data_IF_698995880659
#
_entry.id   IF_698995880659
#
_cell.length_a   1.000
_cell.length_b   1.000
_cell.length_c   1.000
_cell.angle_alpha   90.00
_cell.angle_beta   90.00
_cell.angle_gamma   90.00
#
_symmetry.space_group_name_H-M   'P 1'
#
loop_
_entity.id
_entity.type
_entity.pdbx_description
1 polymer ?
#
# COMPACT_ATOMS: atom_id res chain seq x y z
N UNK A 1 -15.20 16.99 22.62
CA UNK A 1 -15.68 15.34 22.12
C UNK A 1 -15.04 15.55 20.72
N UNK A 2 -14.74 14.79 19.71
CA UNK A 2 -14.59 14.31 18.51
C UNK A 2 -15.88 14.83 17.68
N UNK A 3 -16.03 14.93 16.60
CA UNK A 3 -17.03 14.82 15.55
C UNK A 3 -17.26 13.82 14.69
N UNK A 4 -15.98 13.28 14.84
CA UNK A 4 -16.24 11.75 13.83
C UNK A 4 -15.33 10.94 13.95
N UNK A 5 -15.27 9.79 14.09
CA UNK A 5 -13.65 8.56 14.51
C UNK A 5 -13.48 8.25 13.27
N UNK A 6 -12.15 7.90 13.11
CA UNK A 6 -11.57 7.41 11.87
C UNK A 6 -10.90 5.61 12.30
N UNK A 7 -11.38 4.67 12.56
CA UNK A 7 -11.11 3.81 13.36
C UNK A 7 -9.75 2.65 12.34
N UNK A 8 -9.09 2.35 13.21
CA UNK A 8 -8.20 1.37 12.10
C UNK A 8 -8.80 0.22 12.18
N UNK A 9 -9.42 -0.38 11.26
CA UNK A 9 -10.46 -1.51 11.63
C UNK A 9 -11.45 -1.29 10.66
N UNK A 10 -12.49 -2.29 10.39
CA UNK A 10 -13.99 -2.51 9.28
C UNK A 10 -15.04 -1.90 10.24
N UNK A 11 -15.71 -1.02 8.88
CA UNK A 11 -17.24 -1.18 9.68
C UNK A 11 -18.01 -1.96 9.16
N UNK A 12 -19.01 -1.73 8.28
CA UNK A 12 -19.97 -2.84 7.67
C UNK A 12 -19.02 -3.66 6.72
N UNK A 13 -18.07 -3.48 6.07
CA UNK A 13 -17.77 -4.81 5.76
C UNK A 13 -16.95 -5.48 6.80
N UNK A 14 -18.06 -6.36 7.16
CA UNK A 14 -17.61 -8.04 8.04
C UNK A 14 -18.46 -8.68 7.88
N UNK A 15 -18.23 -10.17 8.30
CA UNK A 15 -18.92 -11.01 8.12
C UNK A 15 -20.26 -11.19 8.41
N UNK A 16 -20.23 -10.35 9.86
CA UNK A 16 -21.50 -9.89 10.22
C UNK A 16 -22.19 -8.81 9.72
N UNK A 17 -21.58 -7.78 9.07
CA UNK A 17 -21.71 -6.46 8.76
C UNK A 17 -21.88 -5.53 10.38
N UNK A 18 -20.51 -5.82 10.87
CA UNK A 18 -20.50 -5.44 12.31
C UNK A 18 -19.15 -5.52 12.33
N UNK A 19 -18.84 -4.41 12.42
CA UNK A 19 -16.90 -4.24 12.64
C UNK A 19 -16.79 -3.57 13.85
N UNK A 20 -15.39 -3.20 14.03
CA UNK A 20 -15.50 -2.61 15.16
C UNK A 20 -15.49 -1.31 14.58
N UNK A 21 -15.63 -0.85 13.96
CA UNK A 21 -16.38 0.93 13.53
C UNK A 21 -17.30 1.12 13.77
N UNK A 22 -18.97 -0.40 13.47
CA UNK A 22 -19.95 -0.26 13.96
C UNK A 22 -20.39 -0.31 15.22
N UNK A 23 -19.39 -1.35 15.84
CA UNK A 23 -19.61 -1.54 17.12
C UNK A 23 -19.11 0.08 17.80
N UNK A 24 -18.00 0.58 17.90
CA UNK A 24 -17.31 1.68 18.34
C UNK A 24 -18.74 2.72 18.37
N UNK A 25 -18.98 2.98 17.15
CA UNK A 25 -19.83 4.18 16.68
C UNK A 25 -20.95 3.97 17.56
N UNK A 26 -21.55 2.53 17.20
CA UNK A 26 -23.18 2.46 18.38
C UNK A 26 -23.08 2.77 19.71
N UNK A 27 -22.16 2.18 20.58
CA UNK A 27 -21.88 2.12 21.96
C UNK A 27 -21.59 4.01 22.06
N UNK A 28 -20.90 4.54 21.35
CA UNK A 28 -20.47 5.92 21.20
C UNK A 28 -21.77 6.90 20.72
N UNK A 29 -22.47 6.72 20.20
CA UNK A 29 -23.47 7.44 19.50
C UNK A 29 -23.02 8.25 18.10
N UNK A 30 -21.22 8.22 18.24
CA UNK A 30 -20.62 8.88 17.06
C UNK A 30 -20.54 8.50 16.05
N UNK A 31 -20.49 9.09 14.78
CA UNK A 31 -20.59 9.39 13.40
C UNK A 31 -18.87 8.33 13.46
N UNK A 32 -18.54 7.05 12.86
CA UNK A 32 -17.52 6.60 12.89
C UNK A 32 -17.42 6.16 11.34
N UNK A 33 -16.13 5.87 10.61
CA UNK A 33 -15.41 5.29 9.61
C UNK A 33 -14.75 4.19 10.01
N UNK A 34 -14.78 2.93 9.56
CA UNK A 34 -13.81 2.15 9.48
C UNK A 34 -12.94 2.59 8.27
N UNK A 35 -11.43 2.56 8.58
CA UNK A 35 -10.03 2.33 7.57
C UNK A 35 -9.18 1.90 8.07
N UNK A 36 -9.41 -0.05 6.73
CA UNK A 36 -8.80 -0.98 6.71
C UNK A 36 -7.23 -0.56 6.08
N UNK A 37 -6.66 -1.67 6.17
CA UNK A 37 -4.98 -1.40 5.23
C UNK A 37 -5.21 -2.44 4.65
N UNK A 38 -5.99 -3.51 4.64
CA UNK A 38 -6.17 -4.60 3.88
C UNK A 38 -7.59 -5.29 3.57
N UNK A 39 -7.92 -5.75 2.64
CA UNK A 39 -9.44 -6.45 2.27
C UNK A 39 -9.54 -7.07 2.74
N UNK A 40 -10.54 -7.45 3.40
CA UNK A 40 -11.40 -8.32 4.76
C UNK A 40 -11.77 -9.38 3.28
N UNK A 41 -12.34 -10.72 2.92
CA UNK A 41 -12.42 -11.32 1.88
C UNK A 41 -14.00 -11.89 2.71
N UNK A 42 -15.02 -10.86 2.67
CA UNK A 42 -15.69 -11.03 3.08
C UNK A 42 -17.20 -11.04 1.79
N UNK A 43 -18.48 -12.31 1.64
CA UNK A 43 -19.55 -11.67 0.21
C UNK A 43 -19.17 -11.95 -0.37
N UNK A 44 -18.11 -12.62 -0.93
CA UNK A 44 -17.38 -13.04 -2.50
C UNK A 44 -16.38 -12.21 -3.22
N UNK A 45 -15.88 -10.95 -1.94
CA UNK A 45 -15.14 -10.39 -2.22
C UNK A 45 -13.81 -10.75 -1.95
N UNK A 46 -12.81 -11.06 -2.93
CA UNK A 46 -11.66 -11.48 -2.83
C UNK A 46 -10.41 -10.47 -3.17
N UNK A 47 -9.21 -10.89 -3.26
CA UNK A 47 -7.81 -10.25 -3.60
C UNK A 47 -7.66 -10.97 -4.77
N UNK A 48 -8.40 -11.06 -6.06
CA UNK A 48 -8.09 -11.75 -7.67
C UNK A 48 -7.81 -11.32 -8.11
N UNK A 49 -7.63 -11.30 -9.59
CA UNK A 49 -7.11 -10.67 -10.74
C UNK A 49 -7.90 -9.35 -10.67
N UNK A 50 -9.03 -9.62 -10.84
CA UNK A 50 -9.61 -8.27 -11.30
C UNK A 50 -10.03 -7.38 -10.21
N UNK A 51 -9.82 -7.30 -8.77
CA UNK A 51 -9.30 -6.61 -8.11
C UNK A 51 -8.34 -5.68 -8.05
N UNK A 52 -6.83 -6.46 -8.36
CA UNK A 52 -5.72 -6.03 -8.85
C UNK A 52 -5.68 -4.87 -9.90
N UNK A 53 -6.39 -5.79 -11.20
CA UNK A 53 -6.60 -4.35 -12.11
C UNK A 53 -7.13 -3.40 -11.84
N UNK A 54 -8.11 -2.98 -10.25
CA UNK A 54 -9.28 -2.47 -10.73
C UNK A 54 -8.12 -0.84 -9.80
N UNK A 55 -6.96 -1.77 -8.85
CA UNK A 55 -6.08 -1.32 -8.17
C UNK A 55 -5.40 -0.29 -8.93
N UNK A 56 -4.98 -0.92 -10.23
CA UNK A 56 -4.21 -0.48 -11.21
C UNK A 56 -4.80 0.38 -12.37
N UNK A 57 -6.09 0.77 -12.20
CA UNK A 57 -6.94 1.65 -12.72
C UNK A 57 -7.21 2.69 -11.57
N UNK A 58 -6.25 2.73 -10.61
CA UNK A 58 -6.68 4.34 -9.63
C UNK A 58 -5.03 4.95 -9.95
N UNK A 59 -5.71 6.18 -10.70
CA UNK A 59 -3.81 6.67 -10.55
C UNK A 59 -3.95 7.78 -10.15
N UNK A 60 -4.64 8.67 -9.25
CA UNK A 60 -4.31 9.87 -8.32
C UNK A 60 -4.90 9.63 -6.92
N UNK A 61 -4.16 10.24 -6.05
CA UNK A 61 -4.83 10.29 -4.47
C UNK A 61 -6.32 10.52 -5.14
N UNK A 62 -7.43 10.43 -4.32
CA UNK A 62 -8.67 10.35 -4.19
C UNK A 62 -9.50 9.29 -4.83
N UNK A 63 -8.77 8.58 -6.10
CA UNK A 63 -9.63 7.91 -7.25
C UNK A 63 -10.00 7.15 -6.13
N UNK A 64 -11.60 6.39 -6.15
CA UNK A 64 -11.87 4.93 -5.86
C UNK A 64 -12.76 4.53 -6.40
N UNK A 65 -12.95 2.71 -5.91
CA UNK A 65 -14.09 1.80 -6.71
C UNK A 65 -14.74 1.52 -5.55
N UNK A 66 -16.09 1.34 -6.09
CA UNK A 66 -16.81 -0.23 -4.81
C UNK A 66 -16.50 -1.34 -4.71
N UNK A 67 -16.75 -1.52 -3.28
CA UNK A 67 -16.61 -2.87 -2.85
C UNK A 67 -17.96 -3.46 -2.72
N UNK A 68 -18.40 -4.54 -4.18
CA UNK A 68 -19.36 -4.73 -4.27
C UNK A 68 -19.17 -6.40 -4.22
N UNK A 69 -20.19 -6.45 -2.99
CA UNK A 69 -20.46 -8.46 -2.80
C UNK A 69 -20.89 -9.00 -3.59
N UNK A 70 -21.15 -10.54 -3.88
CA UNK A 70 -21.63 -11.39 -4.02
C UNK A 70 -23.46 -11.05 -4.59
N UNK A 71 -23.62 -10.29 -2.51
CA UNK A 71 -25.29 -9.93 -2.83
C UNK A 71 -25.30 -9.31 -3.30
N UNK A 72 -24.68 -8.25 -4.26
CA UNK A 72 -24.57 -6.86 -4.68
C UNK A 72 -24.69 -5.95 -4.12
N UNK A 73 -24.37 -5.75 -3.00
CA UNK A 73 -24.13 -4.65 -1.53
C UNK A 73 -23.13 -4.20 -1.73
N UNK A 74 -22.90 -2.76 -1.70
CA UNK A 74 -21.93 -2.38 -1.80
C UNK A 74 -21.50 -1.94 0.02
N UNK A 75 -20.23 -2.90 0.47
CA UNK A 75 -19.41 -2.89 1.51
C UNK A 75 -18.95 -1.41 1.40
N UNK A 76 -18.02 -1.18 1.00
CA UNK A 76 -16.91 -0.18 1.02
C UNK A 76 -16.63 0.53 -0.27
N UNK A 77 -15.40 1.15 -0.18
CA UNK A 77 -14.60 1.34 -1.52
C UNK A 77 -13.23 1.14 -1.36
N UNK A 78 -12.35 0.66 -2.04
CA UNK A 78 -11.20 1.21 -2.27
C UNK A 78 -10.39 1.98 -2.67
N UNK A 79 -9.54 2.77 -1.62
CA UNK A 79 -9.27 4.23 -2.09
C UNK A 79 -8.13 4.65 -1.91
N UNK A 80 -7.49 5.14 -3.00
CA UNK A 80 -6.08 5.37 -3.32
C UNK A 80 -6.07 6.92 -2.51
N UNK A 81 -5.31 6.38 -1.31
CA UNK A 81 -5.64 8.17 -0.75
C UNK A 81 -4.36 8.74 -0.26
N UNK A 82 -3.39 8.23 -1.66
CA UNK A 82 -2.29 9.68 -1.52
C UNK A 82 -1.58 9.35 -2.80
N UNK A 83 -0.74 10.02 -3.97
CA UNK A 83 0.25 9.85 -4.82
C UNK A 83 0.72 8.86 -4.96
N UNK A 84 1.97 8.63 -3.61
CA UNK A 84 2.94 8.16 -3.88
C UNK A 84 3.02 6.84 -3.27
N UNK A 85 1.61 6.32 -2.94
CA UNK A 85 1.48 4.93 -2.56
C UNK A 85 0.55 4.18 -3.67
N UNK A 86 0.76 3.10 -4.01
CA UNK A 86 -0.58 2.37 -5.01
C UNK A 86 -1.54 1.48 -4.36
N UNK A 87 -1.14 1.51 -2.71
CA UNK A 87 -1.86 0.18 -2.15
C UNK A 87 -3.14 0.80 -1.30
N UNK A 88 -3.96 0.60 -1.76
CA UNK A 88 -5.20 1.76 -1.20
C UNK A 88 -5.53 1.19 0.30
N UNK A 89 -6.43 2.27 0.71
CA UNK A 89 -7.42 1.64 2.04
C UNK A 89 -8.31 0.99 1.26
N UNK A 90 -8.95 0.39 2.55
CA UNK A 90 -10.48 0.26 2.48
C UNK A 90 -11.11 0.71 3.21
N UNK A 91 -12.26 1.92 2.69
CA UNK A 91 -12.81 2.27 4.17
C UNK A 91 -14.66 1.75 3.83
N UNK A 92 -15.32 2.04 4.77
CA UNK A 92 -16.32 1.25 5.35
C UNK A 92 -17.02 2.26 6.19
N UNK A 93 -18.36 2.17 5.75
CA UNK A 93 -19.37 2.97 6.39
C UNK A 93 -19.73 2.27 8.49
N UNK A 94 -19.29 2.65 9.42
CA UNK A 94 -18.98 2.55 10.57
C UNK A 94 -20.63 2.73 11.51
N UNK A 95 -20.60 4.18 11.02
CA UNK A 95 -21.62 4.28 12.36
C UNK A 95 -22.23 6.15 11.63
N UNK A 96 -23.52 6.43 11.32
CA UNK A 96 -24.13 7.63 11.20
C UNK A 96 -23.45 8.95 10.11
N UNK A 97 -22.58 7.84 9.09
CA UNK A 97 -22.13 8.56 8.18
C UNK A 97 -22.64 7.74 6.95
N UNK A 98 -22.40 8.25 5.53
CA UNK A 98 -22.91 8.12 4.44
C UNK A 98 -21.66 7.28 4.06
N UNK A 99 -21.37 6.27 2.91
CA UNK A 99 -20.20 6.00 2.58
C UNK A 99 -19.65 6.78 1.68
N UNK A 100 -19.68 7.53 0.79
CA UNK A 100 -19.52 8.65 0.17
C UNK A 100 -19.13 9.89 0.71
N UNK A 101 -19.63 10.23 1.52
CA UNK A 101 -19.01 11.55 3.12
C UNK A 101 -17.86 10.58 3.85
N UNK A 102 -17.92 9.04 3.82
CA UNK A 102 -16.98 8.75 4.83
C UNK A 102 -15.29 8.50 3.79
N UNK A 103 -15.73 8.20 2.57
CA UNK A 103 -14.54 8.44 1.68
C UNK A 103 -13.87 9.49 1.88
N UNK A 104 -14.41 10.43 1.11
CA UNK A 104 -14.34 11.83 0.80
C UNK A 104 -13.48 12.35 2.47
N UNK A 105 -14.21 12.13 3.38
CA UNK A 105 -13.44 12.82 4.45
C UNK A 105 -12.34 11.87 5.07
N UNK A 106 -11.90 10.52 4.23
CA UNK A 106 -11.20 9.99 4.81
C UNK A 106 -9.83 10.58 3.96
N UNK A 107 -9.88 10.75 2.40
CA UNK A 107 -8.81 11.16 1.68
C UNK A 107 -8.72 12.78 2.17
N UNK A 108 -9.56 13.67 2.52
CA UNK A 108 -8.78 14.73 3.22
C UNK A 108 -8.00 15.11 4.58
N UNK A 109 -8.14 13.94 5.40
CA UNK A 109 -7.45 13.33 6.38
C UNK A 109 -5.96 12.72 5.76
N UNK A 110 -5.77 12.51 4.40
CA UNK A 110 -4.59 11.83 4.53
C UNK A 110 -3.54 12.77 3.80
N UNK A 111 -2.71 13.27 4.96
CA UNK A 111 -1.27 13.90 4.52
C UNK A 111 -0.37 12.67 4.17
N UNK A 112 -0.23 11.15 4.49
CA UNK A 112 0.33 10.53 4.01
C UNK A 112 -0.67 9.44 3.68
N UNK A 113 -0.33 7.89 3.04
CA UNK A 113 -0.94 6.61 2.61
C UNK A 113 -1.86 6.57 3.93
N UNK A 114 -1.49 6.85 5.47
CA UNK A 114 -2.32 6.42 5.99
C UNK A 114 -3.55 7.80 6.46
N UNK A 115 -4.35 7.59 7.33
CA UNK A 115 -5.08 9.24 7.57
C UNK A 115 -4.23 9.80 8.67
N UNK A 116 -4.06 11.06 8.82
CA UNK A 116 -3.69 11.50 10.17
C UNK A 116 -4.57 11.13 11.44
N UNK A 117 -5.37 11.05 12.28
CA UNK A 117 -6.00 11.03 12.81
C UNK A 117 -5.17 9.44 13.44
N UNK A 118 -5.56 8.27 12.53
CA UNK A 118 -5.27 6.80 12.72
C UNK A 118 -3.93 6.60 12.87
N UNK A 119 -3.05 7.65 11.75
CA UNK A 119 -1.40 7.39 11.99
C UNK A 119 -1.19 7.70 12.98
N UNK A 120 -1.47 8.84 13.88
CA UNK A 120 -1.23 9.62 15.36
C UNK A 120 -1.20 8.42 16.51
N UNK A 121 -2.82 8.06 16.02
CA UNK A 121 -3.73 6.87 16.97
C UNK A 121 -2.05 5.38 17.28
N UNK A 122 -1.74 5.30 16.11
CA UNK A 122 -0.53 4.04 15.98
C UNK A 122 0.37 4.42 16.03
N UNK A 123 1.01 5.54 16.20
CA UNK A 123 2.42 5.96 16.61
C UNK A 123 2.45 6.05 17.70
N UNK A 124 1.12 6.64 18.64
CA UNK A 124 1.18 7.26 20.15
C UNK A 124 0.85 5.35 20.67
N UNK A 125 0.21 4.10 20.27
CA UNK A 125 0.15 3.37 21.26
C UNK A 125 1.14 2.52 20.81
N UNK A 126 2.22 2.46 19.86
CA UNK A 126 3.84 1.64 20.03
C UNK A 126 4.36 2.86 20.86
N UNK A 127 4.83 3.68 20.78
CA UNK A 127 5.31 4.20 21.44
C UNK A 127 4.91 4.20 23.18
N UNK A 128 3.55 4.08 23.56
CA UNK A 128 3.46 3.49 24.86
C UNK A 128 3.68 2.20 25.33
N UNK A 129 3.64 1.30 24.33
CA UNK A 129 4.00 -0.27 24.38
C UNK A 129 5.47 -0.20 24.56
N UNK A 130 6.33 0.51 23.73
CA UNK A 130 7.71 0.88 23.85
C UNK A 130 8.16 1.42 25.43
N UNK A 131 7.60 2.43 26.02
CA UNK A 131 7.94 3.25 26.89
C UNK A 131 6.97 2.12 28.36
N UNK A 132 6.48 1.48 28.46
CA UNK A 132 5.91 0.60 29.45
C UNK A 132 6.32 -1.08 29.38
N UNK A 133 6.41 -1.82 28.14
CA UNK A 133 6.81 -2.99 28.59
C UNK A 133 8.75 -3.24 27.88
N UNK A 134 9.48 -1.79 27.36
CA UNK A 134 10.32 -2.08 27.44
C UNK A 134 11.24 -1.74 28.08
N UNK A 135 11.70 -2.79 28.70
CA UNK A 135 12.63 -2.63 29.81
C UNK A 135 14.04 -3.10 29.19
N UNK A 136 15.55 -2.12 29.75
CA UNK A 136 16.63 -2.27 28.83
C UNK A 136 16.86 -3.98 29.66
N UNK A 137 17.15 -4.62 28.61
CA UNK A 137 18.31 -5.86 29.09
C UNK A 137 19.38 -5.51 29.93
N UNK A 138 19.38 -5.78 31.26
CA UNK A 138 20.90 -5.55 31.78
C UNK A 138 21.87 -6.16 30.49
N UNK A 139 23.34 -5.78 30.59
CA UNK A 139 24.47 -6.95 29.96
C UNK A 139 23.94 -7.93 30.33
N UNK A 140 23.78 -9.12 29.67
CA UNK A 140 24.56 -10.19 30.31
C UNK A 140 25.98 -10.15 30.91
N UNK A 141 26.26 -10.43 32.40
CA UNK A 141 27.69 -10.55 32.74
C UNK A 141 28.38 -11.88 31.74
N UNK A 142 29.58 -11.49 30.98
CA UNK A 142 30.17 -12.68 30.12
C UNK A 142 29.93 -12.89 29.02
N UNK A 143 29.93 -12.31 28.15
CA UNK A 143 30.85 -12.69 26.63
C UNK A 143 31.67 -11.94 26.24
N UNK A 144 33.10 -12.81 26.78
CA UNK A 144 34.25 -12.05 26.78
C UNK A 144 34.47 -11.57 24.81
N UNK A 145 34.58 -10.73 24.67
CA UNK A 145 35.29 -10.11 23.48
C UNK A 145 36.26 -11.28 22.71
N UNK A 146 35.55 -12.24 21.70
CA UNK A 146 36.59 -12.99 20.97
C UNK A 146 37.00 -11.92 20.30
N UNK A 147 38.28 -11.77 20.33
CA UNK A 147 39.32 -11.00 19.48
C UNK A 147 39.22 -11.35 18.23
N UNK A 148 39.23 -11.41 16.89
CA UNK A 148 38.86 -11.29 15.56
C UNK A 148 40.41 -11.65 15.32
N UNK A 149 41.15 -12.66 14.72
CA UNK A 149 42.18 -12.75 14.07
C UNK A 149 41.82 -12.10 13.04
N UNK A 150 43.23 -11.04 12.72
CA UNK A 150 43.94 -10.63 11.14
C UNK A 150 43.81 -12.04 10.50
N UNK A 151 43.13 -11.57 9.10
CA UNK A 151 43.30 -12.62 7.91
C UNK A 151 44.05 -11.98 7.50
N UNK A 152 45.03 -12.83 7.36
CA UNK A 152 46.71 -12.99 6.25
C UNK A 152 46.37 -13.03 5.30
N UNK A 153 46.25 -12.02 3.98
CA UNK A 153 46.08 -12.71 2.55
C UNK A 153 47.25 -12.30 1.88
N UNK A 154 47.93 -13.91 1.61
CA UNK A 154 49.84 -13.74 0.76
C UNK A 154 49.75 -12.80 -0.01
N UNK A 155 50.66 -11.25 -0.23
CA UNK A 155 51.16 -10.86 -1.32
C UNK A 155 52.00 -11.38 -2.99
N UNK A 156 51.23 -11.35 -3.95
CA UNK A 156 52.07 -11.68 -4.42
C UNK A 156 51.95 -10.42 -5.73
N UNK A 157 53.38 -10.07 -5.62
CA UNK A 157 53.69 -8.85 -7.08
C UNK A 157 54.24 -9.12 -7.81
N UNK A 158 54.68 -8.09 -9.08
CA UNK A 158 54.82 -7.10 -8.98
C UNK A 158 54.81 -6.45 -10.66
N UNK A 159 54.03 -5.21 -10.73
CA UNK A 159 54.82 -4.45 -11.91
C UNK A 159 54.08 -4.17 -13.63
N UNK A 160 54.22 -2.95 -13.60
CA UNK A 160 53.40 -2.59 -15.03
C UNK A 160 54.05 -2.53 -16.19
N UNK A 161 54.20 -1.09 -17.37
CA UNK A 161 53.23 -0.96 -18.05
C UNK A 161 53.58 -1.21 -19.31
N UNK A 162 53.26 -0.09 -20.77
CA UNK A 162 52.08 0.50 -21.17
C UNK A 162 51.62 0.10 -22.78
N UNK A 163 50.51 -0.01 -23.25
CA UNK A 163 50.82 0.01 -24.94
C UNK A 163 49.70 0.48 -26.23
N UNK A 164 49.74 1.41 -26.70
CA UNK A 164 49.28 2.42 -27.34
C UNK A 164 48.19 1.18 -28.22
N UNK A 165 47.46 1.93 -29.24
CA UNK A 165 46.81 1.56 -30.40
C UNK A 165 44.92 1.48 -31.12
N UNK A 166 45.20 2.29 -31.36
CA UNK A 166 43.68 2.48 -33.08
C UNK A 166 42.78 1.46 -33.20
N UNK A 167 41.83 2.14 -32.80
CA UNK A 167 40.19 1.82 -33.84
C UNK A 167 40.49 2.31 -35.25
N UNK A 168 39.98 1.66 -36.29
CA UNK A 168 38.46 1.19 -36.69
C UNK A 168 38.58 0.01 -38.02
N UNK A 169 37.72 -0.08 -38.65
CA UNK A 169 37.07 -0.87 -39.71
C UNK A 169 36.34 -1.90 -39.42
N UNK A 170 35.68 -3.17 -39.84
CA UNK A 170 34.91 -2.17 -41.41
C UNK A 170 33.27 -3.35 -41.22
N UNK A 171 32.65 -2.43 -42.08
CA UNK A 171 32.01 -3.39 -43.06
C UNK A 171 30.54 -4.15 -42.53
N UNK A 172 29.52 -4.93 -42.95
CA UNK A 172 28.51 -3.99 -44.31
C UNK A 172 27.16 -4.21 -43.75
N UNK A 173 25.90 -3.88 -44.51
CA UNK A 173 24.55 -3.53 -44.34
C UNK A 173 23.42 -4.63 -44.63
N UNK A 174 22.20 -5.01 -44.12
CA UNK A 174 21.42 -5.51 -44.13
C UNK A 174 20.31 -5.22 -44.06
N UNK A 175 19.82 -4.20 -45.04
CA UNK A 175 18.40 -3.63 -45.63
C UNK A 175 17.28 -4.93 -45.79
N UNK A 176 15.85 -4.66 -44.96
CA UNK A 176 14.82 -5.34 -45.30
C UNK A 176 13.83 -4.31 -45.38
N UNK A 177 12.87 -3.80 -46.39
CA UNK A 177 11.93 -2.98 -46.34
C UNK A 177 10.93 -3.86 -45.89
N UNK A 178 9.74 -3.11 -45.60
CA UNK A 178 8.00 -4.02 -45.78
C UNK A 178 7.32 -2.71 -46.17
N UNK A 179 6.29 -2.77 -47.08
CA UNK A 179 5.69 -1.32 -47.54
C UNK A 179 4.43 -1.59 -47.19
N UNK A 180 3.79 -0.28 -46.97
CA UNK A 180 2.04 0.21 -46.86
C UNK A 180 1.09 -1.72 -46.57
N UNK A 181 0.26 -0.02 -45.75
CA UNK A 181 -1.48 -0.92 -45.80
C UNK A 181 -2.30 0.31 -46.98
N UNK A 182 -3.54 -0.34 -47.37
CA UNK A 182 -4.45 0.46 -46.90
C UNK A 182 -5.85 0.30 -46.48
N UNK A 183 -6.59 0.71 -45.69
CA UNK A 183 -7.84 1.07 -45.45
C UNK A 183 -9.38 0.50 -46.01
N UNK A 184 -10.10 -0.33 -45.59
CA UNK A 184 -11.56 -0.17 -45.78
C UNK A 184 -12.12 -1.06 -44.77
N UNK A 185 -12.85 -0.64 -44.03
CA UNK A 185 -14.39 -0.05 -44.62
C UNK A 185 -15.85 0.11 -44.16
N UNK A 186 -16.78 -0.02 -43.34
CA UNK A 186 -17.79 0.08 -42.82
C UNK A 186 -19.14 -1.37 -43.35
N UNK A 187 -19.41 -0.99 -42.55
CA UNK A 187 -21.30 -1.96 -42.32
C UNK A 187 -22.14 -2.50 -41.47
N UNK A 188 -22.43 -1.65 -40.54
CA UNK A 188 -24.28 -1.62 -40.64
C UNK A 188 -24.57 -2.38 -40.00
N UNK A 189 -25.73 -2.77 -38.73
CA UNK A 189 -26.99 -2.98 -39.08
C UNK A 189 -27.25 -2.32 -36.82
#
# INVERSE_FOLDING_TARGET
MPQVLLVDGNGVLHPRGFGVACHLGVLTDLPCVGVAKKLLQVDGLEKDALHRDQIRLLRAGGDSFPLKGSSGAVLGRALRSHDRSTKPLYVSVGHKMSLEAAVRLTHSCCRFRVPEPVRQADIRSRDYIRKTLGSPRPPAPGQERKAQRPKVWPKGGPEEPPGEGKTPEAHSPGLRTHPEAPDLGAQEQ
#
